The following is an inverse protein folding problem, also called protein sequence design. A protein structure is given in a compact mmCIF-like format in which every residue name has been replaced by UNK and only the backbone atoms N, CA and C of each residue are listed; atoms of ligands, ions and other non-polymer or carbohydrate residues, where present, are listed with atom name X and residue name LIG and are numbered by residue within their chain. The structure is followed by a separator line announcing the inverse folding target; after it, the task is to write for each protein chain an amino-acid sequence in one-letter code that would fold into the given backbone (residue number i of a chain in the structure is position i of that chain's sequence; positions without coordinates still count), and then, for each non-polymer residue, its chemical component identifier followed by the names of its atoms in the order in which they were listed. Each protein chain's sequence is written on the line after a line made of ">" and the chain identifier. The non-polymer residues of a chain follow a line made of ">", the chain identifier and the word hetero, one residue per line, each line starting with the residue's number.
data_IF_438029384437
#
_entry.id   IF_438029384437
#
_cell.length_a   1.000
_cell.length_b   1.000
_cell.length_c   1.000
_cell.angle_alpha   90.00
_cell.angle_beta   90.00
_cell.angle_gamma   90.00
#
_symmetry.space_group_name_H-M   'P 1'
#
loop_
_entity.id
_entity.type
_entity.pdbx_description
1 polymer ?
#
# COMPACT_ATOMS: atom_id res chain seq x y z
N UNK A 1 9.67 3.44 -18.48
CA UNK A 1 9.68 4.68 -18.59
C UNK A 1 9.80 5.44 -19.75
N UNK A 2 10.03 6.83 -18.76
CA UNK A 2 11.07 8.01 -19.99
C UNK A 2 12.44 7.24 -20.33
N UNK A 3 12.76 7.49 -21.57
CA UNK A 3 14.26 7.55 -22.37
C UNK A 3 15.37 8.23 -22.02
N UNK A 4 16.49 8.20 -21.88
CA UNK A 4 17.62 9.45 -21.75
C UNK A 4 17.32 10.27 -22.82
N UNK A 5 17.21 9.65 -24.32
CA UNK A 5 16.97 10.25 -25.32
C UNK A 5 16.10 11.15 -25.61
N UNK A 6 15.24 10.55 -24.75
CA UNK A 6 13.53 11.80 -24.51
C UNK A 6 13.90 13.15 -23.86
N UNK A 7 14.24 12.57 -22.96
CA UNK A 7 14.99 13.59 -22.10
C UNK A 7 15.62 14.52 -22.75
N UNK A 8 16.92 14.18 -23.22
CA UNK A 8 18.05 15.15 -24.14
C UNK A 8 17.47 15.63 -25.27
N UNK A 9 15.99 15.49 -26.24
CA UNK A 9 15.42 15.62 -27.25
C UNK A 9 14.97 17.07 -26.98
N UNK A 10 14.57 16.62 -25.73
CA UNK A 10 13.22 18.02 -24.84
C UNK A 10 14.19 19.14 -24.24
N UNK A 11 15.19 18.40 -23.83
CA UNK A 11 15.75 19.83 -22.48
C UNK A 11 17.16 20.19 -22.74
N UNK A 12 18.25 19.29 -23.64
CA UNK A 12 19.24 19.14 -23.87
C UNK A 12 20.00 18.34 -23.00
N UNK A 13 21.49 18.18 -24.01
CA UNK A 13 22.26 17.02 -22.91
C UNK A 13 22.69 17.65 -21.37
N UNK A 14 22.97 18.58 -21.01
CA UNK A 14 23.17 19.47 -19.85
C UNK A 14 22.35 19.05 -18.94
N UNK A 15 21.11 18.75 -19.13
CA UNK A 15 19.76 18.25 -18.66
C UNK A 15 19.85 17.13 -18.14
N UNK A 16 20.49 15.66 -18.80
CA UNK A 16 20.77 14.62 -18.73
C UNK A 16 22.12 14.56 -17.72
N UNK A 17 22.89 15.70 -17.63
CA UNK A 17 23.84 15.36 -16.42
C UNK A 17 23.26 15.66 -15.34
N UNK A 18 22.52 16.49 -15.40
CA UNK A 18 21.83 16.84 -13.86
C UNK A 18 21.04 15.75 -13.19
N UNK A 19 20.41 15.38 -14.35
CA UNK A 19 19.55 14.29 -13.33
C UNK A 19 20.18 12.62 -13.21
N UNK A 20 21.40 12.48 -14.53
CA UNK A 20 22.15 11.82 -13.49
C UNK A 20 22.85 11.97 -13.00
N UNK A 21 23.38 12.84 -11.85
CA UNK A 21 24.11 13.64 -10.80
C UNK A 21 22.54 13.32 -9.46
N UNK A 22 21.81 13.36 -10.00
CA UNK A 22 20.25 14.00 -9.32
C UNK A 22 19.89 12.57 -8.46
N UNK A 23 19.94 11.62 -9.61
CA UNK A 23 19.37 9.94 -9.41
C UNK A 23 20.81 9.44 -8.87
N UNK A 24 21.78 9.63 -9.60
CA UNK A 24 22.94 8.63 -8.26
C UNK A 24 22.98 9.35 -6.72
N UNK A 25 22.81 10.53 -6.62
CA UNK A 25 22.36 11.29 -4.88
C UNK A 25 21.68 10.31 -4.36
N UNK A 26 20.01 10.53 -5.04
CA UNK A 26 19.19 9.54 -4.40
C UNK A 26 19.45 8.47 -4.03
N UNK A 27 20.37 7.22 -5.20
CA UNK A 27 20.32 6.00 -5.32
C UNK A 27 21.47 5.50 -4.17
N UNK A 28 22.05 6.61 -3.85
CA UNK A 28 23.72 6.73 -2.90
C UNK A 28 23.08 6.92 -1.58
N UNK A 29 21.76 7.61 -1.31
CA UNK A 29 21.02 7.72 0.29
C UNK A 29 19.66 6.67 -0.03
N UNK A 30 19.60 5.73 -1.39
CA UNK A 30 18.59 4.42 -1.20
C UNK A 30 18.75 3.94 -0.01
N UNK A 31 19.34 3.90 1.09
CA UNK A 31 18.39 3.72 2.20
C UNK A 31 17.55 4.20 2.47
N UNK A 32 16.42 4.78 1.44
CA UNK A 32 15.29 5.18 1.44
C UNK A 32 15.05 6.15 2.53
N UNK A 33 14.93 7.38 2.60
CA UNK A 33 14.58 7.95 3.45
C UNK A 33 13.25 7.60 4.35
N UNK A 34 13.41 7.02 5.46
CA UNK A 34 12.47 6.01 6.24
C UNK A 34 10.87 6.75 5.93
N UNK A 35 10.99 7.93 5.41
CA UNK A 35 9.74 8.76 5.56
C UNK A 35 9.10 8.39 4.24
N UNK A 36 10.24 8.51 2.76
CA UNK A 36 9.26 7.80 1.59
C UNK A 36 8.66 6.62 1.62
N UNK A 37 9.50 5.89 1.93
CA UNK A 37 9.05 4.36 2.52
C UNK A 37 7.83 4.06 2.98
N UNK A 38 7.65 4.50 4.52
CA UNK A 38 5.92 4.90 5.37
C UNK A 38 5.62 5.40 4.03
N UNK A 39 5.21 6.67 3.67
CA UNK A 39 4.81 7.36 2.37
C UNK A 39 4.15 6.49 1.43
N UNK A 40 4.89 5.49 1.35
CA UNK A 40 4.95 4.67 0.37
C UNK A 40 3.64 3.51 0.78
N UNK A 41 3.74 3.45 1.78
CA UNK A 41 3.27 1.92 2.37
C UNK A 41 2.16 2.83 2.87
N UNK A 42 1.65 3.87 2.84
CA UNK A 42 0.31 4.54 3.20
C UNK A 42 -0.37 4.64 1.87
N UNK A 43 0.22 5.08 0.82
CA UNK A 43 -1.21 4.83 -0.41
C UNK A 43 -0.68 3.53 -0.98
N UNK A 44 -0.02 2.57 -0.69
CA UNK A 44 -0.57 1.20 -1.09
C UNK A 44 -1.66 0.74 -0.40
N UNK A 45 -1.36 0.90 1.11
CA UNK A 45 -2.90 0.79 1.88
C UNK A 45 -4.76 1.49 1.19
N UNK A 46 -3.90 2.48 0.53
CA UNK A 46 -5.18 3.32 0.02
C UNK A 46 -5.46 2.99 -1.02
N UNK A 47 -4.93 2.07 -2.20
CA UNK A 47 -4.96 1.85 -2.55
C UNK A 47 -5.28 0.54 -2.92
N UNK A 48 -5.05 -0.13 -2.33
CA UNK A 48 -5.73 -1.58 -1.83
C UNK A 48 -6.82 -2.16 -2.41
N UNK A 49 -7.90 -1.21 -1.69
CA UNK A 49 -9.19 -1.71 -2.53
C UNK A 49 -9.49 -1.66 -3.72
N UNK A 50 -8.99 -0.17 -4.55
CA UNK A 50 -9.01 -0.45 -5.90
C UNK A 50 -8.53 -1.36 -6.75
N UNK A 51 -7.29 -1.74 -6.31
CA UNK A 51 -6.83 -3.13 -7.19
C UNK A 51 -7.57 -4.37 -6.85
N UNK A 52 -7.82 -4.80 -5.20
CA UNK A 52 -8.69 -5.88 -5.01
C UNK A 52 -10.11 -6.23 -5.42
N UNK A 53 -10.66 -5.07 -5.29
CA UNK A 53 -12.23 -5.17 -5.74
C UNK A 53 -12.69 -4.85 -7.05
N UNK A 54 -11.87 -3.22 -7.39
CA UNK A 54 -12.38 -2.58 -8.60
C UNK A 54 -11.50 -2.99 -9.53
N UNK A 55 -10.44 -4.20 -9.95
CA UNK A 55 -9.54 -4.67 -10.50
C UNK A 55 -8.59 -3.92 -11.37
N UNK A 56 -8.62 -2.39 -10.86
CA UNK A 56 -7.75 -1.61 -10.88
C UNK A 56 -6.20 -2.20 -11.37
N UNK A 57 -5.52 -1.90 -12.35
CA UNK A 57 -3.95 -1.79 -13.14
C UNK A 57 -3.25 -0.55 -12.15
N UNK A 58 -2.61 -0.25 -11.39
CA UNK A 58 -2.68 0.16 -10.01
C UNK A 58 -0.20 0.40 -9.93
N UNK A 59 0.15 0.52 -10.74
CA UNK A 59 1.83 0.59 -11.02
C UNK A 59 2.45 1.68 -9.78
N UNK A 60 3.42 1.21 -8.78
CA UNK A 60 4.19 2.05 -8.32
C UNK A 60 5.48 1.81 -8.74
N UNK A 61 6.19 3.14 -8.90
CA UNK A 61 7.68 3.55 -9.43
C UNK A 61 8.22 4.12 -8.40
N UNK A 62 9.50 4.10 -7.86
CA UNK A 62 10.64 4.11 -7.02
C UNK A 62 11.54 4.70 -8.10
N UNK A 63 13.00 5.71 -7.96
CA UNK A 63 13.97 5.66 -8.53
C UNK A 63 14.44 5.70 -10.09
N UNK A 64 13.09 6.40 -10.68
CA UNK A 64 13.20 6.22 -12.14
C UNK A 64 14.16 7.57 -12.66
N UNK A 65 14.06 7.45 -13.71
CA UNK A 65 14.91 8.85 -14.16
C UNK A 65 13.49 9.30 -14.97
N UNK A 66 13.52 10.32 -13.61
CA UNK A 66 12.40 11.82 -14.21
C UNK A 66 13.09 12.85 -13.24
N UNK A 67 11.95 13.84 -13.13
CA UNK A 67 12.66 15.05 -12.18
C UNK A 67 12.42 14.85 -11.26
N UNK A 68 10.92 14.10 -10.88
CA UNK A 68 10.10 14.14 -9.71
C UNK A 68 9.97 12.43 -9.25
N UNK A 69 11.16 11.71 -8.84
CA UNK A 69 11.52 10.55 -9.07
C UNK A 69 11.05 9.62 -7.51
N UNK A 70 10.71 10.22 -6.44
CA UNK A 70 10.61 9.90 -5.31
C UNK A 70 9.35 8.64 -4.93
N UNK A 71 8.61 8.69 -5.75
CA UNK A 71 7.55 7.94 -5.98
C UNK A 71 6.39 8.37 -7.26
N UNK A 72 5.93 7.70 -8.03
CA UNK A 72 5.12 7.58 -9.26
C UNK A 72 4.13 6.72 -9.36
N UNK A 73 2.77 7.27 -9.40
CA UNK A 73 1.73 6.08 -9.42
C UNK A 73 1.10 6.61 -10.47
N UNK A 74 1.05 5.45 -11.27
CA UNK A 74 0.61 5.19 -12.68
C UNK A 74 -0.76 4.22 -12.52
N UNK A 75 -1.78 5.26 -12.62
CA UNK A 75 -3.05 4.01 -12.82
C UNK A 75 -3.52 3.69 -14.34
N UNK A 76 -3.35 2.88 -14.65
CA UNK A 76 -3.08 2.41 -16.32
C UNK A 76 -4.58 2.72 -16.55
N UNK A 77 -5.79 2.39 -16.28
CA UNK A 77 -7.17 2.88 -16.64
C UNK A 77 -7.15 4.44 -16.76
N UNK A 78 -6.56 5.06 -16.32
CA UNK A 78 -6.11 6.28 -16.15
C UNK A 78 -5.31 6.78 -16.89
N UNK A 79 -5.55 8.21 -17.66
CA UNK A 79 -4.21 9.10 -18.80
C UNK A 79 -3.82 9.74 -17.73
N UNK A 80 -3.64 9.37 -16.28
CA UNK A 80 -2.94 10.34 -15.38
C UNK A 80 -1.65 9.58 -14.49
N UNK A 81 -0.65 10.49 -14.70
CA UNK A 81 0.53 10.14 -13.66
C UNK A 81 0.49 10.79 -12.98
N UNK A 82 0.81 10.28 -11.25
CA UNK A 82 0.87 11.25 -10.30
C UNK A 82 2.21 11.11 -9.79
N UNK A 83 2.56 12.02 -9.85
CA UNK A 83 4.34 12.23 -9.01
C UNK A 83 4.32 12.92 -8.16
N UNK A 84 4.99 11.82 -6.94
CA UNK A 84 5.73 12.93 -5.76
C UNK A 84 6.54 13.27 -5.56
N UNK A 85 7.14 14.03 -5.13
CA UNK A 85 8.35 14.67 -4.25
C UNK A 85 7.88 15.11 -2.77
N UNK A 86 8.68 13.71 -2.32
CA UNK A 86 9.00 13.82 -0.84
C UNK A 86 9.96 14.79 -0.12
N UNK A 87 9.29 15.71 0.74
CA UNK A 87 10.49 16.53 1.58
C UNK A 87 10.52 16.36 3.15
N UNK A 88 11.14 15.98 3.91
CA UNK A 88 11.27 16.13 4.96
C UNK A 88 12.10 17.05 5.82
N UNK A 89 11.76 18.36 5.26
CA UNK A 89 12.68 19.56 5.59
C UNK A 89 11.55 20.54 6.42
N UNK A 90 12.07 21.81 7.25
CA UNK A 90 10.80 22.51 6.94
C UNK A 90 11.45 23.72 6.04
N UNK A 91 12.33 23.73 5.68
CA UNK A 91 13.19 25.28 5.08
C UNK A 91 12.85 24.74 3.36
N UNK A 92 11.93 23.95 3.01
CA UNK A 92 11.74 23.71 1.71
C UNK A 92 10.82 24.45 0.75
N UNK A 93 11.15 25.42 -0.58
CA UNK A 93 10.53 26.35 -0.97
C UNK A 93 10.89 25.97 -2.65
N UNK A 94 10.00 26.84 -3.22
CA UNK A 94 9.62 26.45 -4.64
C UNK A 94 11.18 26.72 -5.30
N UNK A 95 11.71 27.97 -4.78
CA UNK A 95 13.12 28.08 -5.47
C UNK A 95 12.92 28.88 -6.80
N UNK A 96 13.79 29.48 -7.21
CA UNK A 96 13.86 30.27 -8.41
C UNK A 96 15.22 29.71 -9.43
N UNK A 97 14.87 29.56 -11.18
CA UNK A 97 15.46 29.17 -12.12
C UNK A 97 16.18 28.09 -11.75
N UNK A 98 16.91 27.46 -12.49
CA UNK A 98 17.20 25.82 -12.90
C UNK A 98 17.62 25.28 -11.80
N UNK A 99 17.41 23.72 -11.31
CA UNK A 99 17.60 22.93 -10.56
C UNK A 99 16.81 23.27 -8.76
N UNK A 100 15.70 24.28 -9.17
CA UNK A 100 14.84 24.35 -8.40
C UNK A 100 13.75 23.24 -8.64
N UNK A 101 12.60 23.45 -7.43
CA UNK A 101 11.19 22.45 -6.85
C UNK A 101 10.49 22.93 -8.37
N UNK A 102 10.67 24.18 -8.56
CA UNK A 102 9.77 25.23 -9.74
C UNK A 102 10.06 24.52 -10.94
N UNK A 103 11.36 24.73 -11.30
CA UNK A 103 12.17 24.04 -12.55
C UNK A 103 11.86 22.61 -12.80
N UNK A 104 12.00 21.80 -11.54
CA UNK A 104 12.18 20.38 -11.93
C UNK A 104 10.54 19.70 -11.94
N UNK A 105 9.05 21.41 -11.23
CA UNK A 105 8.27 20.72 -11.87
C UNK A 105 7.46 20.34 -12.90
N UNK A 106 8.24 22.11 -13.67
CA UNK A 106 7.48 22.22 -14.41
C UNK A 106 8.41 21.68 -15.79
N UNK A 107 9.43 21.23 -15.70
CA UNK A 107 9.98 19.74 -16.53
C UNK A 107 9.69 18.72 -16.44
N UNK A 108 9.13 18.20 -15.22
CA UNK A 108 8.21 16.83 -15.40
C UNK A 108 6.67 16.70 -16.03
N UNK A 109 5.94 17.98 -15.70
CA UNK A 109 4.82 18.21 -16.55
C UNK A 109 5.10 18.35 -17.87
N UNK A 110 6.00 19.02 -19.00
CA UNK A 110 6.52 18.94 -19.97
C UNK A 110 6.75 17.62 -20.83
N UNK A 111 7.50 16.85 -19.63
CA UNK A 111 8.16 15.41 -20.21
C UNK A 111 6.48 14.40 -20.06
N UNK A 112 6.04 14.69 -19.28
CA UNK A 112 4.64 14.03 -19.25
C UNK A 112 4.12 14.17 -20.35
N UNK A 113 3.39 15.58 -20.74
CA UNK A 113 3.14 15.77 -22.19
C UNK A 113 3.60 15.06 -23.32
N UNK A 114 4.74 15.06 -23.32
CA UNK A 114 5.57 14.22 -24.32
C UNK A 114 5.03 12.96 -24.37
N UNK A 115 4.37 12.10 -23.61
CA UNK A 115 4.36 10.71 -23.46
C UNK A 115 2.44 10.63 -23.64
N UNK A 116 1.68 11.83 -23.48
CA UNK A 116 0.41 12.01 -23.73
C UNK A 116 -0.08 11.93 -22.78
N UNK A 117 0.45 11.60 -21.69
CA UNK A 117 -0.05 11.87 -20.21
C UNK A 117 -0.17 13.25 -19.34
N UNK A 118 -1.68 13.18 -18.36
CA UNK A 118 -2.35 13.87 -17.86
C UNK A 118 -1.30 14.05 -16.70
N UNK A 119 -0.70 15.12 -16.10
CA UNK A 119 -0.06 14.54 -14.82
C UNK A 119 -0.82 15.79 -13.54
N UNK A 120 -0.95 15.02 -12.36
CA UNK A 120 -0.66 15.56 -11.26
C UNK A 120 0.78 15.59 -10.49
N UNK A 121 1.38 16.36 -10.29
CA UNK A 121 2.71 16.60 -9.21
C UNK A 121 2.70 16.82 -7.92
N UNK A 122 3.12 16.13 -7.55
CA UNK A 122 2.42 16.75 -5.68
C UNK A 122 3.65 16.63 -5.02
N UNK A 123 4.18 17.96 -4.03
CA UNK A 123 4.71 18.23 -3.31
C UNK A 123 4.60 17.73 -1.71
N UNK A 124 4.86 16.51 -1.40
CA UNK A 124 4.67 15.94 0.11
C UNK A 124 5.79 16.34 1.12
N UNK A 125 5.00 17.42 2.11
CA UNK A 125 5.93 18.01 3.39
C UNK A 125 5.37 17.44 4.89
N UNK A 126 6.39 17.61 5.46
CA UNK A 126 6.22 17.11 6.77
C UNK A 126 5.83 17.99 7.90
N UNK A 127 5.71 19.32 7.22
CA UNK A 127 5.01 20.32 8.06
C UNK A 127 3.90 20.79 7.83
N UNK A 128 2.70 21.30 8.06
CA UNK A 128 1.07 21.75 7.88
C UNK A 128 1.63 23.03 7.35
N UNK A 129 2.54 23.96 8.36
CA UNK A 129 2.53 25.36 7.98
C UNK A 129 3.35 25.51 7.11
N UNK A 130 3.95 24.41 6.41
CA UNK A 130 5.15 25.09 5.43
C UNK A 130 4.01 24.40 4.10
N UNK A 131 3.28 23.46 4.26
CA UNK A 131 2.31 23.06 3.25
C UNK A 131 1.28 24.34 3.18
N UNK A 132 0.56 24.88 4.03
CA UNK A 132 -0.08 26.25 3.54
C UNK A 132 0.72 27.39 3.07
N UNK A 133 1.80 27.64 3.42
CA UNK A 133 2.95 28.38 2.85
C UNK A 133 3.19 28.00 1.43
N UNK A 134 3.36 26.95 0.96
CA UNK A 134 4.18 26.70 -0.38
C UNK A 134 3.01 26.74 -1.33
N UNK A 135 1.51 26.29 -0.21
CA UNK A 135 0.18 26.28 -1.18
C UNK A 135 0.08 27.88 -1.85
N UNK A 136 0.20 28.61 -0.75
CA UNK A 136 -0.19 29.72 -1.05
C UNK A 136 1.38 31.09 -2.11
N UNK A 137 2.21 30.49 -1.88
CA UNK A 137 3.93 30.22 -2.70
C UNK A 137 3.67 30.24 -4.19
N UNK A 138 2.60 29.13 -4.04
CA UNK A 138 2.82 27.80 -5.80
C UNK A 138 2.97 29.02 -7.40
N UNK A 139 3.81 29.13 -8.19
CA UNK A 139 4.03 29.80 -8.76
C UNK A 139 2.66 29.45 -9.98
N UNK A 140 2.20 30.61 -10.10
CA UNK A 140 0.96 30.25 -11.17
C UNK A 140 1.05 29.66 -12.17
N UNK A 141 2.35 29.54 -13.16
CA UNK A 141 2.76 28.65 -14.34
C UNK A 141 2.27 26.73 -13.99
N UNK A 142 2.63 26.70 -13.00
CA UNK A 142 2.89 25.31 -12.49
C UNK A 142 0.92 25.13 -11.43
N UNK A 143 0.45 25.71 -11.12
CA UNK A 143 -0.48 25.87 -10.15
C UNK A 143 -1.45 24.81 -10.89
N UNK A 144 -2.08 25.13 -11.92
CA UNK A 144 -3.40 24.09 -12.47
C UNK A 144 -2.69 22.78 -12.65
N UNK A 145 -1.73 21.92 -12.31
CA UNK A 145 -1.19 20.53 -12.75
C UNK A 145 -0.66 20.64 -11.07
N UNK A 146 -0.35 20.80 -10.03
CA UNK A 146 0.53 20.60 -9.28
C UNK A 146 -0.12 20.99 -7.48
N UNK A 147 0.36 20.05 -6.70
CA UNK A 147 -0.25 20.26 -5.55
C UNK A 147 0.49 20.20 -4.07
N UNK A 148 0.23 20.54 -3.00
CA UNK A 148 1.30 20.61 -1.55
C UNK A 148 0.62 19.75 -0.92
N UNK A 149 1.14 18.70 -0.34
CA UNK A 149 0.25 17.21 0.60
C UNK A 149 0.88 17.76 2.10
N UNK A 150 0.44 17.63 3.53
CA UNK A 150 0.91 17.57 4.23
C UNK A 150 1.22 15.72 4.65
N UNK A 151 1.90 15.56 4.90
CA UNK A 151 2.27 14.47 5.48
C UNK A 151 2.72 14.20 6.94
N UNK A 152 2.54 13.13 7.74
CA UNK A 152 2.83 13.29 9.37
C UNK A 152 4.68 13.09 9.43
N UNK A 153 5.49 14.23 10.43
CA UNK A 153 6.71 13.97 9.98
C UNK A 153 6.97 12.71 11.01
N UNK A 154 6.40 12.08 11.70
CA UNK A 154 6.68 10.59 12.56
C UNK A 154 7.56 9.42 11.62
N UNK A 155 8.49 8.51 12.00
CA UNK A 155 8.85 7.40 11.43
C UNK A 155 8.33 6.38 12.11
N UNK A 156 7.36 6.23 13.38
CA UNK A 156 6.90 5.33 13.93
C UNK A 156 5.72 5.11 13.02
N UNK A 157 5.63 3.81 12.72
CA UNK A 157 4.31 3.00 12.24
C UNK A 157 3.14 3.29 13.15
N UNK A 158 3.06 3.06 14.19
CA UNK A 158 1.80 3.04 15.10
C UNK A 158 1.64 4.51 15.53
N UNK A 159 2.48 5.28 15.45
CA UNK A 159 1.61 6.95 15.81
C UNK A 159 1.30 7.29 14.66
N UNK A 160 1.86 6.85 13.44
CA UNK A 160 1.27 7.16 11.88
C UNK A 160 0.10 6.95 11.53
N UNK A 161 -0.14 5.33 12.24
CA UNK A 161 -1.63 5.13 12.33
C UNK A 161 -2.52 5.64 12.91
N UNK A 162 -2.08 5.78 14.63
CA UNK A 162 -3.31 6.66 15.32
C UNK A 162 -3.54 7.65 14.89
N UNK A 163 -2.72 8.58 13.68
CA UNK A 163 -3.17 10.20 13.23
C UNK A 163 -3.88 10.16 12.08
N UNK A 164 -3.61 9.10 11.38
CA UNK A 164 -3.50 8.89 10.11
C UNK A 164 -5.18 7.80 9.77
N UNK A 165 -6.18 9.04 9.82
CA UNK A 165 -7.34 7.78 10.04
C UNK A 165 -7.49 7.02 9.03
N UNK A 166 -7.82 7.79 7.29
CA UNK A 166 -7.71 6.91 6.10
C UNK A 166 -6.89 5.83 6.24
N UNK A 167 -5.19 6.01 6.75
CA UNK A 167 -3.99 4.33 6.78
C UNK A 167 -4.81 3.58 7.49
N UNK A 168 -5.63 3.61 9.11
CA UNK A 168 -5.87 3.17 9.80
C UNK A 168 -7.51 2.50 8.90
N UNK A 169 -7.95 2.86 8.25
CA UNK A 169 -8.56 2.41 7.46
C UNK A 169 -8.54 1.65 6.75
N UNK A 170 -7.83 1.50 5.79
CA UNK A 170 -7.24 1.01 4.88
C UNK A 170 -6.40 -0.37 5.40
N UNK A 171 -5.98 0.11 6.52
CA UNK A 171 -4.71 -1.83 7.17
C UNK A 171 -6.17 -2.66 7.88
N UNK A 172 -7.44 -1.83 8.74
CA UNK A 172 -8.35 -2.60 8.88
C UNK A 172 -8.68 -3.37 7.49
N UNK A 173 -9.02 -2.75 6.88
CA UNK A 173 -9.87 -3.36 4.93
C UNK A 173 -8.73 -4.32 4.99
N UNK A 174 -7.45 -4.38 4.51
CA UNK A 174 -5.88 -5.42 4.64
C UNK A 174 -6.35 -6.62 5.59
N UNK A 175 -6.32 -6.47 6.95
CA UNK A 175 -6.04 -7.12 8.13
C UNK A 175 -7.62 -8.31 8.03
N UNK A 176 -6.47 -9.47 8.15
CA UNK A 176 -7.45 -10.87 8.23
C UNK A 176 -8.33 -10.91 9.56
N UNK A 177 -8.07 -10.25 10.51
CA UNK A 177 -8.93 -9.91 11.55
C UNK A 177 -10.49 -9.20 11.89
N UNK A 178 -11.79 -9.19 12.07
CA UNK A 178 -12.48 -8.35 12.57
C UNK A 178 -12.26 -7.53 13.18
N UNK A 179 -12.41 -6.02 13.54
CA UNK A 179 -12.04 -5.24 14.57
C UNK A 179 -10.44 -5.32 14.85
N UNK A 180 -9.67 -5.36 14.35
CA UNK A 180 -8.36 -5.81 14.33
C UNK A 180 -7.74 -4.57 15.63
N UNK A 181 -6.84 -5.36 16.51
CA UNK A 181 -5.81 -4.20 17.78
C UNK A 181 -5.03 -3.60 17.10
N UNK A 182 -4.23 -2.53 17.28
CA UNK A 182 -3.34 -1.81 17.03
C UNK A 182 -2.61 -2.39 16.56
N UNK A 183 -1.64 -3.36 17.62
CA UNK A 183 -0.30 -4.10 16.95
C UNK A 183 -0.73 -5.44 15.75
N UNK A 184 -2.08 -5.30 15.32
CA UNK A 184 -2.45 -6.09 14.04
C UNK A 184 -2.19 -5.44 12.93
N UNK A 185 -2.34 -3.95 13.52
CA UNK A 185 -2.52 -3.29 12.58
C UNK A 185 -0.76 -2.63 12.17
N UNK A 186 -0.50 -2.32 12.84
CA UNK A 186 0.92 -2.16 13.00
C UNK A 186 1.78 -3.71 12.32
N UNK A 187 1.68 -4.94 12.05
CA UNK A 187 1.99 -6.21 11.43
C UNK A 187 2.01 -5.90 10.36
N UNK A 188 0.22 -5.39 9.83
CA UNK A 188 0.03 -5.17 8.55
C UNK A 188 1.31 -4.35 7.84
N UNK A 189 1.12 -3.13 8.22
CA UNK A 189 1.96 -1.82 7.83
C UNK A 189 3.15 -2.25 8.21
N UNK A 190 3.69 -3.13 8.75
CA UNK A 190 5.50 -3.64 8.71
C UNK A 190 5.66 -4.76 7.46
N UNK A 191 4.77 -5.69 7.55
CA UNK A 191 4.85 -6.27 6.41
C UNK A 191 4.47 -5.90 5.12
N UNK A 192 3.56 -4.70 5.01
CA UNK A 192 3.53 -3.86 3.60
C UNK A 192 4.79 -3.46 3.43
N UNK A 193 5.80 -2.70 4.38
CA UNK A 193 6.86 -1.92 4.23
C UNK A 193 8.06 -2.70 3.76
N UNK A 194 8.02 -3.84 4.48
CA UNK A 194 9.00 -5.18 4.55
C UNK A 194 8.64 -5.66 2.43
N UNK A 195 7.50 -5.94 2.25
CA UNK A 195 7.10 -6.71 0.71
C UNK A 195 7.58 -4.59 -0.60
N UNK A 196 7.27 -3.85 0.03
CA UNK A 196 7.61 -2.97 -0.66
C UNK A 196 9.53 -2.86 -1.08
N UNK A 197 10.15 -2.45 0.18
CA UNK A 197 11.50 -2.57 0.53
C UNK A 197 12.76 -3.53 -0.32
N UNK A 198 11.83 -4.96 -0.24
CA UNK A 198 12.20 -5.85 -0.56
C UNK A 198 12.07 -6.19 -2.56
N UNK A 199 11.36 -5.30 -2.99
CA UNK A 199 10.49 -5.32 -4.29
C UNK A 199 11.95 -4.56 -5.28
N UNK A 200 11.71 -5.03 -6.53
CA UNK A 200 11.84 -3.73 -7.41
C UNK A 200 11.28 -3.69 -7.73
N UNK A 201 11.80 -2.04 -7.47
CA UNK A 201 10.59 -0.75 -7.78
C UNK A 201 10.60 0.17 -8.58
N UNK A 202 11.47 -0.49 -9.80
CA UNK A 202 11.66 0.25 -10.90
C UNK A 202 10.18 0.46 -11.82
N UNK A 203 9.55 -0.80 -11.48
CA UNK A 203 7.97 -0.95 -12.01
C UNK A 203 7.17 -1.91 -11.25
N UNK A 204 6.42 -1.98 -10.55
CA UNK A 204 5.81 -2.49 -9.87
C UNK A 204 4.39 -2.70 -9.76
N UNK A 205 3.51 -3.61 -9.60
CA UNK A 205 2.25 -3.68 -9.70
C UNK A 205 1.92 -3.76 -8.14
N UNK A 206 1.15 -2.93 -7.40
CA UNK A 206 0.18 -2.55 -6.18
C UNK A 206 -0.01 -3.99 -5.54
N UNK A 207 -0.89 -4.72 -6.64
CA UNK A 207 -1.49 -6.24 -6.53
C UNK A 207 -0.16 -6.86 -6.02
N UNK A 208 1.19 -7.35 -6.67
CA UNK A 208 2.30 -7.92 -6.72
C UNK A 208 2.45 -7.82 -5.23
N UNK A 209 3.04 -6.39 -4.61
CA UNK A 209 3.46 -5.45 -3.58
C UNK A 209 2.75 -6.47 -2.13
N UNK A 210 0.95 -6.48 -2.41
CA UNK A 210 -0.09 -6.73 -1.39
C UNK A 210 0.29 -8.52 -1.54
N UNK A 211 -0.07 -9.22 -2.49
CA UNK A 211 0.51 -10.50 -2.44
C UNK A 211 1.38 -11.21 -2.01
N UNK A 212 2.73 -10.33 -2.31
CA UNK A 212 4.06 -10.71 -1.85
C UNK A 212 3.80 -10.35 -0.08
N UNK A 213 3.54 -9.45 0.49
CA UNK A 213 3.21 -9.12 2.00
C UNK A 213 2.00 -10.19 2.57
N UNK A 214 1.18 -10.37 1.73
CA UNK A 214 0.20 -11.56 2.11
C UNK A 214 0.75 -13.21 2.45
N UNK A 215 1.57 -13.02 0.93
CA UNK A 215 3.07 -14.41 1.29
C UNK A 215 3.59 -14.77 2.68
N UNK A 216 4.15 -13.28 2.96
CA UNK A 216 4.52 -13.10 3.78
C UNK A 216 4.63 -13.34 5.44
N UNK A 217 3.32 -13.33 5.46
CA UNK A 217 2.44 -13.77 6.49
C UNK A 217 1.01 -13.98 6.59
N UNK A 218 1.15 -14.73 5.73
CA UNK A 218 -0.41 -15.29 5.78
C UNK A 218 -1.92 -14.92 6.42
N UNK A 219 -1.62 -15.75 7.45
CA UNK A 219 -2.60 -15.11 8.89
C UNK A 219 -2.82 -13.91 9.27
N UNK A 220 -2.15 -12.62 8.52
CA UNK A 220 -2.38 -11.50 9.18
C UNK A 220 -3.01 -10.38 8.29
N UNK A 221 -2.70 -10.89 6.76
CA UNK A 221 -3.98 -10.21 5.73
C UNK A 221 -4.55 -10.54 5.20
N UNK A 222 -5.82 -10.15 4.74
CA UNK A 222 -6.69 -11.19 4.44
C UNK A 222 -6.63 -11.52 3.15
N UNK A 223 -7.70 -12.55 2.50
CA UNK A 223 -7.38 -13.36 0.86
C UNK A 223 -8.04 -12.11 -0.15
N UNK A 224 -7.59 -11.80 -1.05
CA UNK A 224 -8.10 -11.13 -2.10
C UNK A 224 -8.92 -11.41 -3.15
N UNK A 225 -9.13 -13.15 -2.46
CA UNK A 225 -10.33 -13.79 -3.28
C UNK A 225 -11.29 -13.71 -2.81
N UNK A 226 -12.60 -14.30 -3.76
CA UNK A 226 -13.98 -13.70 -3.57
C UNK A 226 -14.86 -14.93 -3.51
N UNK A 227 -15.73 -15.59 -2.42
CA UNK A 227 -16.37 -16.43 -2.81
C UNK A 227 -16.30 -17.91 -2.36
N UNK A 228 -15.42 -18.07 -1.78
CA UNK A 228 -15.27 -19.49 -0.93
C UNK A 228 -16.36 -20.12 0.30
N UNK A 229 -16.96 -21.19 -0.23
CA UNK A 229 -17.63 -21.67 0.82
C UNK A 229 -16.98 -22.56 1.79
N UNK A 230 -17.71 -23.41 2.61
CA UNK A 230 -17.60 -24.43 3.43
C UNK A 230 -17.97 -25.72 2.66
N UNK A 231 -17.40 -26.80 2.85
CA UNK A 231 -17.94 -28.05 2.14
C UNK A 231 -19.50 -28.43 3.23
N UNK A 232 -20.81 -28.45 2.05
CA UNK A 232 -22.23 -28.32 2.65
C UNK A 232 -22.15 -29.33 3.99
N UNK A 233 -21.42 -30.87 3.59
CA UNK A 233 -21.23 -31.87 4.68
C UNK A 233 -20.51 -31.03 5.96
N UNK A 234 -19.44 -30.58 5.92
CA UNK A 234 -18.78 -29.79 7.11
C UNK A 234 -19.55 -28.89 7.62
N UNK A 235 -20.30 -27.82 6.96
CA UNK A 235 -21.20 -26.79 7.26
C UNK A 235 -22.27 -27.38 8.17
N UNK A 236 -23.30 -28.63 7.27
CA UNK A 236 -23.82 -29.33 8.86
C UNK A 236 -23.30 -29.82 9.97
N UNK A 237 -22.22 -30.19 9.89
CA UNK A 237 -21.71 -30.87 11.23
C UNK A 237 -20.99 -29.80 12.35
N UNK A 238 -21.03 -28.62 11.46
CA UNK A 238 -20.83 -27.06 12.51
C UNK A 238 -21.98 -26.64 13.40
N UNK A 239 -22.72 -26.40 12.48
CA UNK A 239 -24.14 -25.87 12.56
C UNK A 239 -24.96 -26.69 13.91
N UNK A 240 -24.47 -28.49 14.01
CA UNK A 240 -24.99 -28.71 14.67
C UNK A 240 -24.82 -29.33 16.44
N UNK A 241 -23.33 -28.57 16.89
CA UNK A 241 -22.75 -27.97 18.34
C UNK A 241 -23.38 -27.71 18.20
N UNK A 242 -24.42 -27.61 19.84
CA UNK A 242 -24.67 -26.98 20.81
C UNK A 242 -23.54 -25.22 20.59
N UNK A 243 -24.05 -24.23 20.64
CA UNK A 243 -23.67 -22.98 21.55
C UNK A 243 -22.42 -22.62 20.60
N UNK A 244 -21.92 -23.24 19.21
CA UNK A 244 -20.55 -23.41 18.48
C UNK A 244 -21.48 -22.13 17.33
N UNK A 245 -20.78 -20.97 17.02
CA UNK A 245 -21.03 -20.33 15.54
C UNK A 245 -19.64 -20.50 14.93
N UNK A 246 -19.49 -19.57 13.90
CA UNK A 246 -18.55 -19.53 12.73
C UNK A 246 -18.83 -18.49 12.06
N UNK A 247 -18.00 -17.95 11.30
CA UNK A 247 -18.13 -17.08 9.94
C UNK A 247 -17.58 -17.41 9.51
N UNK A 248 -17.28 -17.23 7.96
CA UNK A 248 -15.86 -16.80 7.09
C UNK A 248 -16.00 -15.66 6.20
N UNK A 249 -15.08 -14.95 6.58
CA UNK A 249 -15.00 -13.77 6.79
C UNK A 249 -12.79 -13.38 5.83
N UNK A 250 -12.96 -12.65 5.11
CA UNK A 250 -11.79 -11.77 5.37
C UNK A 250 -10.76 -13.60 4.46
N UNK A 251 -11.20 -14.43 4.16
CA UNK A 251 -10.27 -15.37 3.90
C UNK A 251 -9.79 -16.39 4.78
N UNK A 252 -10.66 -16.30 6.39
CA UNK A 252 -10.48 -16.99 7.54
C UNK A 252 -11.75 -17.49 7.99
N UNK A 253 -11.38 -18.33 8.63
CA UNK A 253 -13.20 -19.18 9.28
C UNK A 253 -12.51 -18.29 11.05
N UNK A 254 -13.57 -17.41 11.56
CA UNK A 254 -13.58 -17.21 12.39
C UNK A 254 -14.77 -18.14 13.56
N UNK A 255 -14.63 -18.60 14.79
CA UNK A 255 -15.53 -19.28 15.36
C UNK A 255 -15.37 -18.89 16.79
N UNK A 256 -17.03 -19.09 17.50
CA UNK A 256 -17.30 -18.43 18.94
C UNK A 256 -18.06 -19.86 19.36
N UNK A 257 -18.23 -20.16 20.68
CA UNK A 257 -17.96 -20.83 21.34
C UNK A 257 -19.15 -20.47 22.58
N UNK A 258 -20.14 -20.71 23.07
CA UNK A 258 -21.04 -19.91 24.27
C UNK A 258 -21.24 -18.50 24.26
N UNK A 259 -21.43 -18.08 23.21
CA UNK A 259 -21.60 -16.21 22.91
C UNK A 259 -19.99 -15.64 23.25
N UNK A 260 -19.25 -15.95 22.48
CA UNK A 260 -17.63 -15.46 23.22
C UNK A 260 -17.05 -16.43 24.46
N UNK A 261 -17.30 -17.21 25.12
CA UNK A 261 -16.83 -17.63 26.03
C UNK A 261 -15.90 -18.16 25.53
N UNK A 262 -15.54 -18.85 24.74
CA UNK A 262 -14.19 -19.49 24.00
C UNK A 262 -14.23 -18.48 22.51
N UNK A 263 -13.62 -18.12 22.01
CA UNK A 263 -13.16 -17.41 20.35
C UNK A 263 -11.78 -18.08 19.83
N UNK A 264 -11.93 -17.71 18.46
CA UNK A 264 -10.51 -18.03 17.28
C UNK A 264 -10.69 -17.48 16.40
N UNK A 265 -9.76 -18.34 15.58
CA UNK A 265 -9.63 -17.74 13.92
C UNK A 265 -8.49 -18.90 13.72
N UNK A 266 -8.79 -19.52 12.18
CA UNK A 266 -8.12 -20.65 12.17
C UNK A 266 -6.86 -20.10 11.29
N UNK A 267 -5.18 -20.34 12.36
CA UNK A 267 -4.09 -19.72 11.70
C UNK A 267 -3.93 -19.34 10.24
N UNK A 268 -4.50 -20.11 9.55
CA UNK A 268 -4.17 -20.55 8.20
C UNK A 268 -6.02 -20.19 6.74
N UNK A 269 -5.60 -19.53 5.75
CA UNK A 269 -6.49 -19.08 4.67
C UNK A 269 -7.45 -20.05 4.28
N UNK A 270 -8.27 -20.24 3.59
CA UNK A 270 -9.75 -21.11 3.71
C UNK A 270 -8.89 -21.29 1.92
N UNK A 271 -8.21 -21.04 1.40
CA UNK A 271 -7.66 -20.78 0.09
C UNK A 271 -6.19 -22.37 0.19
N UNK A 272 -5.96 -22.80 1.39
CA UNK A 272 -4.90 -23.54 1.77
C UNK A 272 -5.23 -25.27 1.68
N UNK A 273 -4.40 -25.78 1.25
CA UNK A 273 -4.03 -27.37 1.33
C UNK A 273 -4.74 -27.55 3.17
N UNK A 274 -4.16 -27.33 3.96
CA UNK A 274 -4.45 -27.59 5.29
C UNK A 274 -5.75 -27.26 5.63
N UNK A 275 -6.15 -25.89 4.84
CA UNK A 275 -7.74 -25.73 5.27
C UNK A 275 -8.89 -26.93 4.58
N UNK A 276 -8.45 -27.03 3.60
CA UNK A 276 -8.90 -28.44 3.08
C UNK A 276 -8.78 -29.58 3.93
N UNK A 277 -7.85 -30.28 4.55
CA UNK A 277 -7.34 -31.03 5.45
C UNK A 277 -7.88 -31.14 6.65
N UNK A 278 -7.95 -30.15 6.76
CA UNK A 278 -9.70 -29.24 7.98
C UNK A 278 -10.51 -29.44 7.66
N UNK A 279 -11.55 -29.58 6.54
CA UNK A 279 -12.61 -29.80 6.32
C UNK A 279 -12.46 -31.64 6.16
N UNK A 280 -11.53 -31.86 5.80
CA UNK A 280 -11.80 -33.78 5.79
C UNK A 280 -11.60 -33.85 6.95
N UNK A 281 -10.93 -33.54 8.14
CA UNK A 281 -10.94 -33.91 9.11
C UNK A 281 -12.71 -33.95 9.80
N UNK A 282 -12.67 -32.91 9.97
CA UNK A 282 -14.25 -32.86 10.63
C UNK A 282 -15.26 -33.99 9.62
N UNK A 283 -15.44 -33.63 8.09
CA UNK A 283 -15.86 -34.88 8.04
C UNK A 283 -15.74 -36.46 8.50
N UNK A 284 -14.66 -36.98 8.36
CA UNK A 284 -13.77 -38.42 8.76
C UNK A 284 -14.38 -38.41 10.37
N UNK A 285 -14.53 -37.56 11.61
CA UNK A 285 -14.34 -37.51 12.37
C UNK A 285 -16.14 -37.40 13.14
N UNK A 286 -16.72 -36.50 12.25
CA UNK A 286 -17.85 -35.94 12.89
C UNK A 286 -18.04 -35.64 14.27
N UNK A 287 -17.62 -34.62 14.79
CA UNK A 287 -17.53 -34.24 16.02
C UNK A 287 -19.22 -33.79 16.65
N UNK A 288 -19.40 -33.99 17.61
CA UNK A 288 -20.74 -33.69 18.15
C UNK A 288 -21.20 -32.99 19.04
N UNK A 289 -19.63 -32.48 19.89
CA UNK A 289 -19.67 -31.38 20.90
C UNK A 289 -18.61 -30.88 20.91
N UNK A 290 -18.38 -29.84 20.90
CA UNK A 290 -17.42 -27.81 21.25
C UNK A 290 -16.39 -28.87 21.45
N UNK A 291 -16.32 -29.87 23.05
CA UNK A 291 -14.58 -30.80 23.16
C UNK A 291 -14.12 -31.61 22.24
N UNK A 292 -14.96 -32.40 21.31
CA UNK A 292 -14.55 -32.86 19.97
C UNK A 292 -14.34 -32.19 19.00
N UNK A 293 -14.75 -31.08 19.05
CA UNK A 293 -14.46 -30.56 18.10
C UNK A 293 -12.78 -29.38 18.00
N UNK A 294 -12.98 -28.95 19.14
CA UNK A 294 -11.85 -28.15 19.94
C UNK A 294 -10.24 -28.80 19.33
N UNK A 295 -9.96 -29.93 19.24
CA UNK A 295 -8.94 -30.00 18.54
C UNK A 295 -8.49 -30.40 17.36
N UNK A 296 -9.27 -30.33 16.57
CA UNK A 296 -8.83 -29.17 15.25
C UNK A 296 -8.88 -27.82 14.90
N UNK A 297 -9.69 -27.16 16.04
CA UNK A 297 -9.02 -25.83 15.79
C UNK A 297 -8.15 -24.84 15.97
N UNK A 298 -7.15 -25.73 16.86
CA UNK A 298 -5.61 -25.34 17.04
C UNK A 298 -4.65 -25.70 16.26
#
# INVERSE_FOLDING_TARGET
>A
MYTKEQIENIFGTQVIDYLTHKNTGGSNNSKGSKYENIYAVYLLALFARCVIECKQEIEFLSQCFAFLDDLIINCKQENLLRHYQLKNSASVNWGKGAKSIHDDFQKQYQLNQSISKNSELLLVVSCDKLRANLQNSMPKNISSYSQVIYFCPDISLPKIIAQQQDFKNALKYLCAFDNPEPDKLECVATVLLGAWTSSDTSQISVMDILKKAQESIPSYIRSFETGWQLDPEVENILNNIDGFTYNITRGFLHWEFQNGLDEGTLSYSIETERFQKFQELIKRNNPTSFEELEVFLI
#
